data_IF_602728965211
#
_entry.id   IF_602728965211
#
_cell.length_a   1.000
_cell.length_b   1.000
_cell.length_c   1.000
_cell.angle_alpha   90.00
_cell.angle_beta   90.00
_cell.angle_gamma   90.00
#
_symmetry.space_group_name_H-M   'P 1'
#
loop_
_entity.id
_entity.type
_entity.pdbx_description
1 polymer ?
#
# COMPACT_ATOMS: atom_id res chain seq x y z
N UNK A 1 4.26 -10.62 -8.51
CA UNK A 1 5.46 -9.27 -9.27
C UNK A 1 5.50 -8.52 -10.14
N UNK A 2 6.06 -8.92 -11.01
CA UNK A 2 6.61 -7.98 -12.42
C UNK A 2 5.27 -7.75 -13.58
N UNK A 3 4.14 -8.92 -13.46
CA UNK A 3 2.89 -7.98 -13.66
C UNK A 3 1.98 -7.03 -12.81
N UNK A 4 1.97 -6.86 -11.90
CA UNK A 4 2.18 -5.65 -10.92
C UNK A 4 2.89 -4.42 -11.22
N UNK A 5 4.15 -4.51 -11.20
CA UNK A 5 4.63 -3.16 -11.33
C UNK A 5 4.63 -2.81 -13.00
N UNK A 6 4.40 -3.50 -13.87
CA UNK A 6 3.85 -3.13 -15.28
C UNK A 6 2.53 -2.55 -15.34
N UNK A 7 1.43 -2.82 -14.30
CA UNK A 7 0.55 -2.21 -14.35
C UNK A 7 0.72 -0.69 -13.82
N UNK A 8 1.71 -0.65 -12.43
CA UNK A 8 1.76 0.63 -12.08
C UNK A 8 2.75 1.46 -13.52
N UNK A 9 3.26 0.69 -14.15
CA UNK A 9 4.42 1.52 -15.20
C UNK A 9 5.87 2.07 -14.72
N UNK A 10 5.77 1.22 -13.52
CA UNK A 10 6.65 0.92 -13.00
C UNK A 10 7.81 -0.27 -13.35
N UNK A 11 9.18 0.11 -14.02
CA UNK A 11 10.26 -1.12 -14.51
C UNK A 11 10.93 -1.69 -13.38
N UNK A 12 11.27 -0.88 -12.63
CA UNK A 12 12.20 -1.42 -10.98
C UNK A 12 11.47 -1.05 -9.40
N UNK A 13 11.86 -1.60 -8.68
CA UNK A 13 11.31 -1.31 -7.39
C UNK A 13 12.83 -0.03 -6.91
N UNK A 14 12.75 0.76 -6.51
CA UNK A 14 14.14 1.31 -6.01
C UNK A 14 14.31 0.71 -4.49
N UNK A 15 15.55 1.51 -4.14
CA UNK A 15 16.53 0.47 -2.66
C UNK A 15 15.55 0.27 -1.63
N UNK A 16 14.74 1.75 -0.98
CA UNK A 16 14.09 0.95 -0.24
C UNK A 16 12.44 0.68 -0.27
N UNK A 17 11.88 0.46 -1.11
CA UNK A 17 11.13 -0.80 -1.84
C UNK A 17 11.38 -2.13 -1.72
N UNK A 18 12.72 -2.26 -2.16
CA UNK A 18 13.33 -3.84 -2.32
C UNK A 18 13.41 -3.67 -0.30
N UNK A 19 14.10 -3.13 0.12
CA UNK A 19 14.54 -3.33 1.58
C UNK A 19 12.86 -3.84 1.88
N UNK A 20 11.44 -2.89 2.17
CA UNK A 20 10.89 -3.06 2.33
C UNK A 20 10.13 -4.40 1.91
N UNK A 21 10.44 -4.80 0.81
CA UNK A 21 10.01 -6.05 0.56
C UNK A 21 10.39 -7.53 1.33
N UNK A 22 11.92 -7.24 1.62
CA UNK A 22 12.64 -8.19 1.85
C UNK A 22 11.82 -8.06 3.64
N UNK A 23 11.85 -7.43 4.38
CA UNK A 23 11.28 -7.23 5.49
C UNK A 23 10.32 -8.60 5.57
N UNK A 24 10.49 -9.55 6.81
CA UNK A 24 9.46 -10.01 7.42
C UNK A 24 8.39 -9.30 8.49
N UNK A 25 7.51 -9.12 7.94
CA UNK A 25 6.22 -8.06 9.06
C UNK A 25 5.83 -8.95 9.66
N UNK A 26 6.27 -10.11 10.38
CA UNK A 26 5.71 -11.04 11.10
C UNK A 26 6.41 -10.12 12.47
N UNK A 27 5.29 -9.64 13.67
CA UNK A 27 5.78 -9.12 14.53
C UNK A 27 6.85 -7.95 14.65
N UNK A 28 6.99 -7.42 14.09
CA UNK A 28 7.99 -6.06 14.15
C UNK A 28 6.99 -4.23 13.48
N UNK A 29 7.37 -3.75 14.67
CA UNK A 29 6.80 -2.07 15.00
C UNK A 29 8.10 -1.71 13.53
N UNK A 30 7.37 -0.83 12.50
CA UNK A 30 8.51 -0.16 11.69
C UNK A 30 8.42 1.15 11.64
N UNK A 31 9.61 2.32 10.86
CA UNK A 31 9.56 3.06 10.93
C UNK A 31 10.14 3.66 9.71
N UNK A 32 9.21 3.91 8.14
CA UNK A 32 9.67 4.25 7.37
C UNK A 32 9.98 5.78 6.79
N UNK A 33 10.99 6.26 6.78
CA UNK A 33 11.61 7.40 6.36
C UNK A 33 12.40 7.73 5.27
N UNK A 34 11.59 8.66 3.80
CA UNK A 34 11.65 8.93 3.55
C UNK A 34 11.43 10.40 2.72
N UNK A 35 12.02 11.07 1.28
CA UNK A 35 11.22 12.00 1.22
C UNK A 35 10.02 11.72 0.79
N UNK A 36 9.21 13.24 0.65
CA UNK A 36 8.16 12.88 -0.47
C UNK A 36 8.25 12.74 -1.64
N UNK A 37 7.12 12.44 -2.20
CA UNK A 37 7.88 11.50 -4.29
C UNK A 37 8.68 10.25 -3.76
N UNK A 38 9.01 9.48 -3.26
CA UNK A 38 10.04 8.60 -3.11
C UNK A 38 9.14 7.57 -3.23
N UNK A 39 8.33 6.80 -3.26
CA UNK A 39 7.27 6.29 -3.88
C UNK A 39 7.09 4.86 -2.48
N UNK A 40 6.92 5.77 -1.21
CA UNK A 40 6.43 5.41 0.32
C UNK A 40 5.11 4.64 0.55
N UNK A 41 4.04 4.93 -0.33
CA UNK A 41 2.96 4.53 -0.47
C UNK A 41 2.99 3.38 -0.78
N UNK A 42 3.81 2.74 -2.06
CA UNK A 42 4.13 1.35 -2.81
C UNK A 42 4.88 0.60 -1.76
N UNK A 43 5.66 1.15 -1.34
CA UNK A 43 6.64 0.69 0.22
C UNK A 43 6.33 -0.09 0.62
N UNK A 44 4.91 0.41 1.54
CA UNK A 44 4.00 -0.24 2.88
C UNK A 44 3.31 -1.31 2.27
N UNK A 45 2.66 -0.94 0.54
CA UNK A 45 1.79 -1.52 0.40
C UNK A 45 1.92 -2.94 0.10
N UNK A 46 3.17 -3.01 -1.01
CA UNK A 46 3.53 -4.39 -0.90
C UNK A 46 3.83 -5.52 -0.82
N UNK A 47 4.44 -5.00 0.41
CA UNK A 47 5.01 -6.62 1.14
C UNK A 47 3.60 -6.76 2.70
N UNK A 48 2.40 -5.56 2.67
CA UNK A 48 1.46 -5.96 3.07
C UNK A 48 0.60 -6.68 2.33
N UNK A 49 0.52 -6.88 1.27
CA UNK A 49 0.21 -8.13 0.44
C UNK A 49 0.70 -10.01 0.56
N UNK A 50 1.37 -10.17 1.14
CA UNK A 50 1.45 -10.83 1.78
C UNK A 50 0.72 -11.16 2.90
N UNK A 51 0.54 -10.71 3.80
CA UNK A 51 0.01 -10.86 5.53
C UNK A 51 -1.96 -10.42 4.92
N UNK A 52 -2.45 -10.34 3.91
CA UNK A 52 -3.57 -10.79 3.49
C UNK A 52 -4.36 -12.25 3.28
N UNK A 53 -5.62 -12.15 4.21
CA UNK A 53 -5.81 -13.72 4.49
C UNK A 53 -7.31 -13.62 4.17
N UNK A 54 -7.89 -14.53 3.35
CA UNK A 54 -9.18 -14.49 2.86
C UNK A 54 -10.29 -14.03 3.94
N UNK A 55 -11.41 -13.79 4.20
CA UNK A 55 -12.52 -13.45 5.11
C UNK A 55 -12.78 -12.27 5.73
N UNK A 56 -11.92 -11.84 6.49
CA UNK A 56 -12.30 -10.27 7.44
C UNK A 56 -11.11 -9.39 7.14
N UNK A 57 -11.60 -8.15 7.43
CA UNK A 57 -10.00 -7.08 7.54
C UNK A 57 -9.15 -7.42 8.22
N UNK A 58 -7.92 -7.36 7.61
CA UNK A 58 -6.56 -7.67 8.53
C UNK A 58 -5.81 -6.36 8.17
N UNK A 59 -6.16 -5.28 7.20
CA UNK A 59 -5.21 -4.05 7.35
C UNK A 59 -5.81 -2.77 7.67
N UNK A 60 -5.52 -1.59 8.71
CA UNK A 60 -6.27 -0.58 8.54
C UNK A 60 -4.88 0.64 8.37
N UNK A 61 -4.98 1.15 7.07
CA UNK A 61 -4.00 2.60 6.89
C UNK A 61 -4.77 3.32 7.41
N UNK A 62 -4.27 4.66 8.12
CA UNK A 62 -5.22 5.48 8.82
C UNK A 62 -4.07 6.37 7.79
N UNK A 63 -4.81 7.99 7.67
CA UNK A 63 -4.19 9.39 6.35
C UNK A 63 -5.27 10.51 7.53
N UNK A 64 -4.24 11.41 7.31
CA UNK A 64 -4.54 12.72 8.09
C UNK A 64 -5.56 13.44 6.75
N UNK A 65 -5.79 12.99 5.88
CA UNK A 65 -6.80 14.17 5.07
C UNK A 65 -7.31 13.46 4.03
N UNK A 66 -8.66 13.17 3.77
CA UNK A 66 -9.66 12.64 2.61
C UNK A 66 -8.72 12.47 1.49
N UNK A 67 -8.28 13.80 0.84
CA UNK A 67 -7.29 13.38 -0.57
C UNK A 67 -6.36 12.38 -0.77
N UNK A 68 -5.56 11.95 1.25
CA UNK A 68 -4.59 11.30 0.91
C UNK A 68 -5.28 10.02 1.17
N UNK A 69 -6.15 9.69 1.93
CA UNK A 69 -6.79 8.57 2.01
C UNK A 69 -7.15 7.99 0.51
N UNK A 70 -7.83 8.66 -0.20
CA UNK A 70 -8.31 8.35 -1.87
C UNK A 70 -7.29 8.45 -2.65
N UNK A 71 -6.03 8.82 -2.09
CA UNK A 71 -4.91 8.81 -3.05
C UNK A 71 -4.18 7.13 -3.10
N UNK A 72 -4.03 6.44 -1.60
CA UNK A 72 -3.66 5.35 -1.14
C UNK A 72 -4.44 4.44 -2.07
N UNK A 73 -6.35 4.63 -1.74
CA UNK A 73 -6.65 3.45 -2.36
C UNK A 73 -7.00 3.60 -3.68
N UNK A 74 -6.64 4.66 -4.53
CA UNK A 74 -6.30 4.67 -5.97
C UNK A 74 -4.67 4.05 -6.29
N UNK A 75 -3.91 3.96 -5.84
CA UNK A 75 -2.93 3.10 -6.15
C UNK A 75 -3.07 1.74 -5.47
N UNK A 76 -4.01 1.51 -4.49
CA UNK A 76 -4.09 0.06 -4.12
C UNK A 76 -4.96 -0.56 -5.53
N UNK A 77 -5.60 0.23 -5.86
CA UNK A 77 -6.80 -0.19 -7.15
C UNK A 77 -6.16 -0.76 -8.07
N UNK A 78 -4.63 0.60 -8.72
CA UNK A 78 -3.99 0.53 -10.11
C UNK A 78 -2.82 -0.91 -9.98
N UNK A 79 -2.70 -1.14 -8.52
CA UNK A 79 -2.44 -2.54 -8.20
C UNK A 79 -2.91 -4.15 -8.77
N UNK A 80 -3.87 -3.78 -9.11
CA UNK A 80 -4.96 -4.41 -9.83
C UNK A 80 -5.03 -5.95 -8.97
N UNK A 81 -4.94 -6.26 -7.32
CA UNK A 81 -5.16 -7.29 -6.78
C UNK A 81 -5.67 -8.27 -6.73
N UNK A 82 -6.02 -9.23 -6.13
CA UNK A 82 -7.89 -9.83 -6.02
C UNK A 82 -7.95 -9.35 -4.81
N UNK A 83 -7.52 -8.71 -3.78
CA UNK A 83 -8.20 -7.72 -2.64
C UNK A 83 -8.55 -6.48 -2.85
N UNK A 84 -9.66 -6.21 -2.08
CA UNK A 84 -10.91 -5.10 -1.60
C UNK A 84 -9.81 -4.37 -0.95
N UNK A 85 -10.45 -2.81 -1.13
CA UNK A 85 -9.79 -1.99 -0.22
C UNK A 85 -11.13 -1.04 -0.15
N UNK A 86 -11.34 -0.50 1.08
CA UNK A 86 -12.45 0.29 1.24
C UNK A 86 -11.68 1.61 2.09
N UNK A 87 -12.26 2.85 1.22
CA UNK A 87 -11.89 3.79 1.34
C UNK A 87 -12.77 4.75 2.78
N UNK A 88 -12.83 5.34 4.47
CA UNK A 88 -13.97 5.94 4.70
C UNK A 88 -13.25 7.08 5.59
N UNK A 89 -14.16 8.46 5.21
CA UNK A 89 -13.46 9.66 5.23
C UNK A 89 -15.09 10.37 5.53
N UNK A 90 -14.88 11.64 6.29
CA UNK A 90 -16.46 12.48 6.40
C UNK A 90 -16.59 12.56 5.32
N UNK A 91 -18.07 13.28 5.36
CA UNK A 91 -18.87 13.95 4.13
C UNK A 91 -19.00 13.48 2.72
N UNK A 92 -19.24 11.86 3.01
CA UNK A 92 -20.03 11.20 2.17
C UNK A 92 -21.59 10.68 2.45
N UNK A 93 -22.29 10.91 1.60
CA UNK A 93 -23.60 10.37 2.31
C UNK A 93 -23.52 8.81 2.00
N UNK A 94 -23.80 7.78 2.55
CA UNK A 94 -23.77 6.49 2.62
C UNK A 94 -25.36 6.34 1.36
#
# INVERSE_FOLDING_TARGET
>A
MKTLLKQLGIESLNAMQKEMLSLKLQFQDLVLLAPTGSGKTLAYLLPLLSLLKAGEVKVLIIAPTRELALQIEKVFNEMHTSWKVVCCYGGHAF
#
